data_IF_959769507706
#
_entry.id   IF_959769507706
#
_cell.length_a   1.000
_cell.length_b   1.000
_cell.length_c   1.000
_cell.angle_alpha   90.00
_cell.angle_beta   90.00
_cell.angle_gamma   90.00
#
_symmetry.space_group_name_H-M   'P 1'
#
loop_
_entity.id
_entity.type
_entity.pdbx_description
1 polymer ?
#
# COMPACT_ATOMS: atom_id res chain seq x y z
N UNK A 1 26.84 8.17 -37.65
CA UNK A 1 25.84 9.36 -37.14
C UNK A 1 24.84 8.27 -36.67
N UNK A 2 24.62 7.30 -36.50
CA UNK A 2 23.47 6.26 -36.22
C UNK A 2 23.03 6.21 -34.65
N UNK A 3 24.23 6.08 -33.81
CA UNK A 3 24.21 5.93 -32.40
C UNK A 3 23.62 7.25 -31.42
N UNK A 4 23.80 8.22 -31.95
CA UNK A 4 23.55 9.67 -30.98
C UNK A 4 21.65 9.74 -30.99
N UNK A 5 20.99 9.08 -31.80
CA UNK A 5 19.91 8.79 -32.00
C UNK A 5 19.44 7.75 -31.21
N UNK A 6 19.58 6.94 -30.85
CA UNK A 6 19.39 5.68 -29.71
C UNK A 6 19.41 6.13 -28.47
N UNK A 7 21.01 7.18 -28.24
CA UNK A 7 21.04 7.32 -26.58
C UNK A 7 19.86 8.50 -26.27
N UNK A 8 19.39 9.44 -27.39
CA UNK A 8 18.53 10.68 -26.60
C UNK A 8 16.97 9.75 -26.33
N UNK A 9 16.42 8.51 -27.13
CA UNK A 9 15.20 7.41 -27.51
C UNK A 9 15.62 7.45 -25.67
N UNK A 10 16.57 6.40 -25.54
CA UNK A 10 17.17 5.80 -23.89
C UNK A 10 16.92 6.45 -23.16
N UNK A 11 17.50 7.72 -22.75
CA UNK A 11 16.99 8.83 -21.95
C UNK A 11 15.95 8.96 -21.79
N UNK A 12 15.39 9.38 -22.18
CA UNK A 12 13.78 9.49 -22.78
C UNK A 12 12.77 8.65 -21.83
N UNK A 13 12.92 7.31 -22.17
CA UNK A 13 12.50 6.40 -21.32
C UNK A 13 13.32 5.46 -20.31
N UNK A 14 14.11 6.26 -20.19
CA UNK A 14 14.80 6.53 -18.23
C UNK A 14 14.16 7.18 -17.49
N UNK A 15 14.30 8.76 -18.48
CA UNK A 15 13.01 9.59 -17.37
C UNK A 15 12.23 9.33 -17.10
N UNK A 16 11.13 8.48 -18.40
CA UNK A 16 9.53 8.18 -18.03
C UNK A 16 9.67 7.43 -16.74
N UNK A 17 10.29 6.28 -17.21
CA UNK A 17 10.44 4.92 -16.19
C UNK A 17 10.68 5.24 -14.84
N UNK A 18 11.37 6.44 -14.36
CA UNK A 18 11.87 7.33 -12.80
C UNK A 18 10.58 7.71 -12.15
N UNK A 19 9.74 8.57 -13.64
CA UNK A 19 8.76 9.58 -13.19
C UNK A 19 7.48 8.80 -12.58
N UNK A 20 7.26 7.24 -13.25
CA UNK A 20 6.16 6.19 -13.13
C UNK A 20 6.75 5.20 -12.31
N UNK A 21 7.73 5.71 -11.70
CA UNK A 21 8.36 4.59 -10.05
C UNK A 21 7.76 6.04 -9.23
N UNK A 22 8.00 6.86 -9.41
CA UNK A 22 7.50 7.70 -7.96
C UNK A 22 6.29 8.18 -7.41
N UNK A 23 5.47 8.35 -9.06
CA UNK A 23 4.28 8.19 -9.08
C UNK A 23 3.43 7.16 -8.77
N UNK A 24 4.21 5.81 -9.28
CA UNK A 24 3.76 4.44 -8.40
C UNK A 24 3.60 4.56 -6.85
N UNK A 25 4.85 4.65 -6.12
CA UNK A 25 5.54 4.92 -4.98
C UNK A 25 4.24 5.76 -3.96
N UNK A 26 3.75 6.98 -4.76
CA UNK A 26 2.87 8.08 -4.26
C UNK A 26 1.52 7.63 -4.33
N UNK A 27 0.84 7.31 -5.51
CA UNK A 27 0.32 6.36 -5.49
C UNK A 27 -0.36 5.15 -4.41
N UNK A 28 0.65 4.27 -4.22
CA UNK A 28 1.00 3.23 -4.01
C UNK A 28 0.44 3.91 -2.04
N UNK A 29 0.92 4.84 -1.75
CA UNK A 29 1.06 5.61 -0.03
C UNK A 29 0.05 5.93 0.30
N UNK A 30 -0.99 7.13 -0.93
CA UNK A 30 -2.03 7.09 -0.77
C UNK A 30 -3.15 6.34 -1.10
N UNK A 31 -2.67 5.08 -1.66
CA UNK A 31 -4.29 3.92 -1.45
C UNK A 31 -4.65 3.79 -0.23
N UNK A 32 -5.97 3.70 -0.11
CA UNK A 32 -6.76 3.36 1.19
C UNK A 32 -7.03 2.05 0.82
N UNK A 33 -6.62 1.25 2.28
CA UNK A 33 -7.46 -0.13 2.61
C UNK A 33 -7.86 0.17 3.68
N UNK A 34 -9.53 -0.97 3.33
CA UNK A 34 -10.01 -0.81 4.69
C UNK A 34 -10.30 -2.32 5.44
N UNK A 35 -10.31 -2.73 6.42
CA UNK A 35 -10.72 -3.96 7.44
C UNK A 35 -11.30 -3.53 8.52
N UNK A 36 -12.36 -4.38 8.81
CA UNK A 36 -13.77 -4.84 9.54
C UNK A 36 -13.29 -5.74 10.80
N UNK A 37 -14.05 -5.68 11.64
CA UNK A 37 -13.93 -6.49 12.85
C UNK A 37 -15.34 -6.83 13.38
N UNK A 38 -15.80 -7.63 14.50
CA UNK A 38 -16.45 -7.92 15.03
C UNK A 38 -17.94 -8.22 13.94
N UNK A 39 -17.89 -8.74 13.02
CA UNK A 39 -18.94 -9.24 11.55
C UNK A 39 -19.33 -7.72 11.24
N UNK A 40 -19.03 -6.54 11.09
CA UNK A 40 -18.71 -5.16 10.02
C UNK A 40 -19.06 -4.42 11.25
N UNK A 41 -19.05 -4.34 12.53
CA UNK A 41 -19.29 -3.32 13.53
C UNK A 41 -18.52 -2.51 14.04
N UNK A 42 -16.97 -2.89 13.64
CA UNK A 42 -16.08 -2.09 13.47
C UNK A 42 -15.13 -1.51 12.19
N UNK A 43 -15.04 -0.56 11.77
CA UNK A 43 -13.75 -0.66 10.70
C UNK A 43 -13.05 0.58 10.16
N UNK A 44 -12.01 -0.03 10.15
CA UNK A 44 -11.01 0.78 10.07
C UNK A 44 -10.00 1.00 8.61
N UNK A 45 -10.16 2.38 8.18
CA UNK A 45 -9.72 2.54 6.98
C UNK A 45 -7.84 2.86 7.25
N UNK A 46 -6.82 2.50 6.51
CA UNK A 46 -5.63 2.91 6.40
C UNK A 46 -4.85 3.28 5.19
N UNK A 47 -3.61 3.67 5.13
CA UNK A 47 -2.52 4.41 4.00
C UNK A 47 -2.25 2.97 3.41
N UNK A 48 -1.49 3.46 2.40
CA UNK A 48 -0.97 1.92 1.75
C UNK A 48 0.95 2.31 3.13
N UNK A 49 1.04 3.15 3.58
CA UNK A 49 2.08 2.78 4.35
C UNK A 49 1.93 2.64 5.71
N UNK A 50 0.12 2.34 6.23
CA UNK A 50 -0.14 1.79 7.45
C UNK A 50 -0.43 2.38 8.72
N UNK A 51 -0.79 4.13 7.73
CA UNK A 51 -1.30 5.30 8.93
C UNK A 51 -2.75 4.94 8.95
N UNK A 52 -3.21 4.86 9.97
CA UNK A 52 -4.76 4.85 10.51
C UNK A 52 -5.28 6.13 10.16
N UNK A 53 -6.25 5.93 8.76
CA UNK A 53 -6.97 7.42 8.07
C UNK A 53 -8.35 7.52 8.97
N UNK A 54 -9.19 6.16 9.57
CA UNK A 54 -10.07 7.09 9.72
C UNK A 54 -10.51 5.27 10.52
N UNK A 55 -11.96 5.71 11.75
CA UNK A 55 -11.83 3.94 12.33
C UNK A 55 -13.69 4.75 12.35
N UNK A 56 -14.29 3.17 12.11
CA UNK A 56 -16.15 3.64 12.12
C UNK A 56 -16.82 2.65 12.80
N UNK A 57 -17.13 3.38 14.14
CA UNK A 57 -17.40 2.27 15.18
C UNK A 57 -19.17 2.17 15.35
N UNK A 58 -20.09 1.12 15.49
CA UNK A 58 -21.54 1.05 15.07
C UNK A 58 -21.63 1.37 16.78
N UNK A 59 -22.93 1.74 16.95
CA UNK A 59 -22.78 2.07 18.30
C UNK A 59 -23.36 0.93 19.07
N UNK A 60 -23.71 -0.48 18.30
CA UNK A 60 -23.79 -2.01 18.83
C UNK A 60 -22.49 -2.20 19.19
N UNK A 61 -21.49 -1.55 18.72
CA UNK A 61 -19.49 -2.25 19.72
C UNK A 61 -19.58 -1.59 20.44
N UNK A 62 -20.40 -0.45 21.02
CA UNK A 62 -20.63 0.36 22.48
C UNK A 62 -20.65 -0.16 23.80
N UNK A 63 -20.37 -1.19 24.21
CA UNK A 63 -20.73 -1.49 25.75
C UNK A 63 -20.10 -0.77 26.77
N UNK A 64 -20.83 0.19 27.11
CA UNK A 64 -20.38 1.03 28.61
C UNK A 64 -20.09 0.19 29.65
N UNK A 65 -20.18 -1.04 29.96
CA UNK A 65 -19.88 -1.83 30.63
C UNK A 65 -18.76 -2.90 30.19
N UNK A 66 -17.98 -2.66 28.89
CA UNK A 66 -17.35 -3.60 28.58
C UNK A 66 -16.09 -3.05 27.66
N UNK A 67 -15.07 -1.70 27.84
CA UNK A 67 -14.46 -1.15 26.98
C UNK A 67 -13.40 -2.17 26.59
N UNK A 68 -13.21 -3.37 26.70
CA UNK A 68 -12.04 -4.17 26.84
C UNK A 68 -12.62 -5.19 25.22
N UNK A 69 -13.71 -5.27 25.17
CA UNK A 69 -14.09 -5.99 23.65
C UNK A 69 -14.21 -5.13 22.60
N UNK A 70 -14.24 -3.61 23.13
CA UNK A 70 -14.22 -2.93 21.67
C UNK A 70 -12.91 -2.05 21.37
N UNK A 71 -12.06 -2.47 22.66
CA UNK A 71 -10.17 -2.27 22.08
C UNK A 71 -9.93 -3.43 21.72
N UNK A 72 -10.47 -4.46 21.54
CA UNK A 72 -9.93 -5.83 21.53
C UNK A 72 -10.46 -5.94 19.46
N UNK A 73 -12.00 -5.10 19.68
CA UNK A 73 -12.43 -4.98 17.77
C UNK A 73 -11.50 -4.11 17.20
N UNK A 74 -11.07 -3.06 17.79
CA UNK A 74 -10.27 -1.57 16.97
C UNK A 74 -8.91 -2.22 17.08
N UNK A 75 -8.73 -2.92 17.84
CA UNK A 75 -6.95 -3.95 17.37
C UNK A 75 -7.20 -4.71 15.86
N UNK A 76 -8.03 -5.38 16.20
CA UNK A 76 -8.56 -6.26 15.02
C UNK A 76 -8.88 -5.98 13.42
N UNK A 77 -9.49 -4.84 13.75
CA UNK A 77 -9.73 -4.07 12.42
C UNK A 77 -8.80 -3.06 11.55
N UNK A 78 -8.14 -2.27 12.61
CA UNK A 78 -7.03 -2.31 12.04
C UNK A 78 -5.80 -3.18 11.79
N UNK A 79 -5.69 -3.86 12.50
CA UNK A 79 -5.11 -5.27 11.87
C UNK A 79 -5.01 -5.97 10.27
N UNK A 80 -6.39 -6.12 10.65
CA UNK A 80 -6.99 -6.72 9.01
C UNK A 80 -6.31 -5.41 7.98
N UNK A 81 -6.59 -4.24 8.48
CA UNK A 81 -7.07 -2.93 7.27
C UNK A 81 -4.98 -3.23 6.37
N UNK A 82 -4.15 -3.13 8.03
CA UNK A 82 -2.66 -3.40 7.35
C UNK A 82 -2.31 -4.43 6.78
N UNK A 83 -3.03 -5.59 7.01
CA UNK A 83 -2.69 -6.97 6.53
C UNK A 83 -2.98 -6.63 4.85
N UNK A 84 -4.30 -6.01 4.35
CA UNK A 84 -4.68 -6.19 3.32
C UNK A 84 -3.66 -4.91 2.41
N UNK A 85 -2.67 -3.60 3.42
CA UNK A 85 -2.24 -2.75 2.71
C UNK A 85 -0.47 -3.71 2.30
N UNK A 86 -0.03 -4.26 3.78
CA UNK A 86 0.85 -4.37 3.24
C UNK A 86 0.81 -5.85 2.29
N UNK A 87 -0.10 -6.36 2.25
CA UNK A 87 0.04 -7.65 1.33
C UNK A 87 -0.11 -6.65 -0.19
N UNK A 88 -0.57 -5.46 -0.55
CA UNK A 88 -0.32 -4.66 -1.88
C UNK A 88 -0.20 -4.28 -1.90
N UNK A 89 1.13 -3.76 -1.19
CA UNK A 89 2.38 -3.35 -1.32
C UNK A 89 3.29 -4.74 -1.44
N UNK A 90 3.31 -5.79 -1.27
CA UNK A 90 4.01 -6.96 -1.81
C UNK A 90 4.16 -7.29 -3.16
N UNK A 91 2.63 -7.27 -3.65
CA UNK A 91 2.15 -7.02 -4.72
C UNK A 91 2.58 -6.28 -5.80
N UNK A 92 2.62 -5.32 -5.63
CA UNK A 92 2.86 -4.06 -5.95
C UNK A 92 4.46 -3.78 -6.33
N UNK A 93 5.04 -4.49 -5.36
CA UNK A 93 6.91 -4.80 -5.63
C UNK A 93 7.16 -5.16 -7.30
N UNK A 94 7.51 -4.04 -8.17
CA UNK A 94 7.77 -4.82 -9.48
C UNK A 94 8.77 -5.93 -9.56
N UNK A 95 8.06 -6.84 -9.76
CA UNK A 95 9.21 -8.18 -10.15
C UNK A 95 10.26 -7.45 -10.66
N UNK A 96 11.40 -7.32 -9.71
CA UNK A 96 12.47 -6.81 -10.49
C UNK A 96 13.11 -7.53 -11.82
N UNK A 97 13.19 -6.60 -12.38
CA UNK A 97 13.57 -7.47 -13.90
C UNK A 97 14.88 -7.77 -13.25
N UNK A 98 15.13 -8.90 -13.26
CA UNK A 98 16.54 -10.59 -12.92
C UNK A 98 17.26 -9.64 -13.68
N UNK A 99 18.29 -8.49 -13.30
CA UNK A 99 18.46 -8.07 -14.56
C UNK A 99 19.41 -9.38 -15.27
N UNK A 100 19.80 -9.42 -16.51
CA UNK A 100 20.16 -10.67 -17.12
C UNK A 100 21.92 -10.43 -16.62
N UNK A 101 22.24 -11.71 -15.97
CA UNK A 101 23.32 -12.02 -15.23
C UNK A 101 24.70 -11.55 -15.96
N UNK A 102 24.70 -10.93 -17.30
CA UNK A 102 25.53 -10.82 -18.33
C UNK A 102 25.98 -9.69 -18.72
N UNK A 103 26.21 -8.32 -17.88
CA UNK A 103 27.23 -7.18 -17.55
C UNK A 103 28.08 -6.63 -16.79
N UNK A 104 28.51 -8.12 -15.92
CA UNK A 104 29.58 -8.20 -15.42
C UNK A 104 30.87 -8.51 -15.75
N UNK A 105 31.40 -7.28 -16.26
CA UNK A 105 33.00 -7.70 -17.15
C UNK A 105 33.41 -8.78 -17.29
#
# INVERSE_FOLDING_TARGET
MFEGMDMNALLAQAQQMQADVMKAQEDQANRKFEGTSGGGLVTATVSGLGDLLHLEISPEAWDPEDPETLAALVIAAFRAAKEEADGAAQASMPQMPTLPEGFGF
#
